data_IF_304764687363
#
_entry.id   IF_304764687363
#
_cell.length_a   1.000
_cell.length_b   1.000
_cell.length_c   1.000
_cell.angle_alpha   90.00
_cell.angle_beta   90.00
_cell.angle_gamma   90.00
#
_symmetry.space_group_name_H-M   'P 1'
#
loop_
_entity.id
_entity.type
_entity.pdbx_description
1 polymer ?
#
# COMPACT_ATOMS: atom_id res chain seq x y z
N UNK A 1 -21.47 11.72 -20.16
CA UNK A 1 -20.33 13.25 -21.00
C UNK A 1 -20.57 12.60 -22.67
N UNK A 2 -20.45 13.51 -23.21
CA UNK A 2 -21.04 13.77 -24.92
C UNK A 2 -22.21 12.75 -25.21
N UNK A 3 -23.72 12.46 -24.74
CA UNK A 3 -24.19 11.43 -24.75
C UNK A 3 -25.79 12.39 -24.24
N UNK A 4 -26.15 14.14 -24.11
CA UNK A 4 -27.02 14.40 -23.81
C UNK A 4 -28.20 13.96 -25.11
N UNK A 5 -28.30 14.41 -26.46
CA UNK A 5 -28.96 13.74 -27.66
C UNK A 5 -28.38 12.36 -28.05
N UNK A 6 -29.37 11.28 -27.78
CA UNK A 6 -28.80 9.79 -28.21
C UNK A 6 -28.77 9.69 -29.66
N UNK A 7 -28.17 8.95 -30.11
CA UNK A 7 -28.03 8.73 -31.62
C UNK A 7 -29.30 8.02 -31.99
N UNK A 8 -30.08 8.24 -33.24
CA UNK A 8 -31.37 7.85 -33.57
C UNK A 8 -31.49 6.47 -33.72
N UNK A 9 -29.82 5.88 -34.13
CA UNK A 9 -29.44 4.66 -34.66
C UNK A 9 -29.44 3.72 -33.74
N UNK A 10 -29.83 4.03 -32.08
CA UNK A 10 -30.12 3.19 -31.05
C UNK A 10 -31.19 2.97 -30.65
N UNK A 11 -32.21 1.57 -30.73
CA UNK A 11 -33.38 1.91 -30.10
C UNK A 11 -32.66 0.54 -29.04
N UNK A 12 -33.70 1.11 -28.06
CA UNK A 12 -33.69 0.69 -26.48
C UNK A 12 -34.88 0.98 -26.15
N UNK A 13 -35.83 0.75 -26.35
CA UNK A 13 -37.14 0.18 -26.01
C UNK A 13 -37.78 -0.37 -25.05
N UNK A 14 -36.87 -1.64 -26.17
CA UNK A 14 -37.59 -3.21 -25.74
C UNK A 14 -36.37 -4.04 -25.32
N UNK A 15 -35.72 -3.02 -24.52
CA UNK A 15 -34.32 -3.33 -24.57
C UNK A 15 -34.10 -3.53 -23.11
N UNK A 16 -33.35 -4.74 -22.33
CA UNK A 16 -32.78 -4.29 -20.84
C UNK A 16 -32.12 -2.93 -20.82
N UNK A 17 -31.36 -2.35 -21.78
CA UNK A 17 -30.50 -1.73 -21.47
C UNK A 17 -30.87 0.02 -21.53
N UNK A 18 -30.26 0.83 -20.94
CA UNK A 18 -30.23 2.20 -21.05
C UNK A 18 -28.93 3.03 -20.96
N UNK A 19 -29.39 4.67 -21.21
CA UNK A 19 -27.44 5.19 -21.33
C UNK A 19 -27.57 5.86 -19.93
N UNK A 20 -26.42 5.60 -19.28
CA UNK A 20 -26.41 6.22 -18.16
C UNK A 20 -26.18 7.91 -18.12
N UNK A 21 -26.87 8.93 -18.26
CA UNK A 21 -26.71 10.14 -18.68
C UNK A 21 -26.03 10.88 -17.38
N UNK A 22 -26.75 10.83 -15.95
CA UNK A 22 -26.21 11.38 -15.06
C UNK A 22 -25.76 10.36 -13.91
N UNK A 23 -25.11 11.15 -13.05
CA UNK A 23 -24.24 9.95 -11.57
C UNK A 23 -25.80 9.95 -10.91
N UNK A 24 -25.98 8.52 -10.57
CA UNK A 24 -27.01 8.01 -10.04
C UNK A 24 -26.46 6.40 -9.25
N UNK A 25 -27.45 6.19 -8.11
CA UNK A 25 -26.89 4.96 -7.19
C UNK A 25 -26.87 3.77 -8.15
N UNK A 26 -25.89 3.01 -8.18
CA UNK A 26 -26.00 1.42 -8.49
C UNK A 26 -26.86 0.60 -7.28
N UNK A 27 -27.87 0.51 -7.87
CA UNK A 27 -28.90 -0.36 -6.76
C UNK A 27 -28.52 -1.78 -6.82
N UNK A 28 -28.66 -3.12 -5.47
CA UNK A 28 -28.45 -3.91 -5.78
C UNK A 28 -29.94 -4.76 -6.22
N UNK A 29 -29.80 -6.17 -6.48
CA UNK A 29 -31.25 -7.00 -6.94
C UNK A 29 -31.41 -7.31 -5.94
N UNK A 30 -32.53 -7.68 -5.64
CA UNK A 30 -33.32 -8.51 -4.78
C UNK A 30 -34.20 -9.58 -5.58
N UNK A 31 -34.06 -10.82 -5.09
CA UNK A 31 -35.07 -12.09 -5.35
C UNK A 31 -36.63 -12.07 -5.11
N UNK A 32 -37.22 -12.56 -5.32
CA UNK A 32 -38.65 -12.55 -4.94
C UNK A 32 -38.33 -13.13 -3.56
N UNK A 33 -37.53 -13.85 -2.81
CA UNK A 33 -37.44 -14.18 -1.72
C UNK A 33 -36.70 -13.11 -0.30
N UNK A 34 -36.59 -12.12 -1.26
CA UNK A 34 -35.70 -10.69 -0.60
C UNK A 34 -33.95 -10.88 -0.25
N UNK A 35 -33.46 -11.71 -1.12
CA UNK A 35 -32.26 -12.05 -0.93
C UNK A 35 -31.14 -11.04 -1.77
N UNK A 36 -30.35 -10.54 -1.49
CA UNK A 36 -29.75 -9.53 -2.17
C UNK A 36 -28.45 -10.08 -3.27
N UNK A 37 -28.56 -9.87 -4.62
CA UNK A 37 -27.54 -9.93 -5.35
C UNK A 37 -26.53 -9.48 -5.23
N UNK A 38 -24.97 -9.77 -5.82
CA UNK A 38 -23.99 -8.90 -5.92
C UNK A 38 -24.29 -7.97 -7.38
N UNK A 39 -23.92 -6.65 -7.10
CA UNK A 39 -23.42 -6.16 -8.44
C UNK A 39 -22.83 -6.82 -9.32
N UNK A 40 -23.76 -6.79 -10.73
CA UNK A 40 -22.74 -7.48 -11.94
C UNK A 40 -22.32 -6.64 -12.97
N UNK A 41 -21.31 -6.47 -13.93
CA UNK A 41 -21.23 -5.80 -14.47
C UNK A 41 -20.55 -6.32 -16.07
N UNK A 42 -20.82 -6.10 -17.29
CA UNK A 42 -19.77 -6.25 -18.31
C UNK A 42 -19.42 -5.49 -19.07
N UNK A 43 -18.03 -5.75 -19.39
CA UNK A 43 -16.85 -4.92 -20.19
C UNK A 43 -16.63 -4.82 -21.41
N UNK A 44 -17.05 -4.78 -22.65
CA UNK A 44 -16.34 -4.82 -23.77
C UNK A 44 -15.09 -4.12 -24.45
N UNK A 45 -14.58 -4.48 -25.01
CA UNK A 45 -13.86 -4.02 -25.83
C UNK A 45 -13.38 -4.80 -26.80
N UNK A 46 -13.68 -3.88 -28.47
CA UNK A 46 -13.43 -4.33 -30.03
C UNK A 46 -12.10 -3.87 -30.48
N UNK A 47 -11.44 -4.58 -30.95
CA UNK A 47 -10.14 -3.55 -31.75
C UNK A 47 -10.58 -3.64 -33.28
N UNK A 48 -10.10 -2.87 -34.02
CA UNK A 48 -9.96 -2.50 -35.38
C UNK A 48 -9.89 -3.55 -36.22
N UNK A 49 -8.90 -4.30 -35.49
CA UNK A 49 -8.24 -5.63 -36.36
C UNK A 49 -9.28 -6.73 -36.36
N UNK A 50 -10.48 -6.92 -35.86
CA UNK A 50 -11.30 -7.81 -35.84
C UNK A 50 -10.93 -8.55 -34.32
N UNK A 51 -10.09 -8.14 -33.28
CA UNK A 51 -10.51 -8.70 -32.17
C UNK A 51 -11.31 -8.43 -31.57
N UNK A 52 -12.41 -9.09 -30.39
CA UNK A 52 -13.18 -9.06 -29.64
C UNK A 52 -12.57 -9.45 -28.31
N UNK A 53 -13.31 -8.64 -27.06
CA UNK A 53 -12.79 -9.14 -25.76
C UNK A 53 -14.40 -8.70 -24.82
N UNK A 54 -14.83 -9.48 -24.45
CA UNK A 54 -15.54 -9.49 -23.32
C UNK A 54 -15.65 -9.84 -22.07
N UNK A 55 -15.74 -9.50 -21.00
CA UNK A 55 -15.39 -9.34 -19.34
C UNK A 55 -16.44 -9.09 -18.57
N UNK A 56 -17.32 -10.38 -17.63
CA UNK A 56 -18.02 -9.99 -16.66
C UNK A 56 -17.49 -9.97 -15.38
N UNK A 57 -17.77 -9.01 -14.39
CA UNK A 57 -17.34 -8.65 -13.09
C UNK A 57 -18.62 -8.50 -11.97
N UNK A 58 -18.16 -9.28 -10.92
CA UNK A 58 -18.88 -9.35 -9.65
C UNK A 58 -18.64 -8.69 -8.63
N UNK A 59 -19.16 -8.08 -7.80
CA UNK A 59 -18.64 -7.42 -6.32
C UNK A 59 -18.69 -8.46 -5.84
N UNK A 60 -17.36 -8.35 -4.95
CA UNK A 60 -17.28 -8.87 -3.76
C UNK A 60 -17.94 -8.73 -2.32
N UNK A 61 -18.87 -9.71 -2.52
CA UNK A 61 -19.91 -9.60 -0.96
C UNK A 61 -18.65 -9.78 0.28
N UNK A 62 -18.00 -9.90 1.38
CA UNK A 62 -17.62 -10.08 2.21
C UNK A 62 -18.36 -11.48 3.09
N UNK A 63 -17.74 -12.26 3.46
CA UNK A 63 -18.66 -13.30 4.23
C UNK A 63 -18.89 -12.59 5.20
N UNK A 64 -19.94 -12.79 6.12
CA UNK A 64 -20.73 -11.94 7.45
C UNK A 64 -19.87 -12.62 8.82
N UNK A 65 -18.55 -13.49 8.17
CA UNK A 65 -17.97 -13.83 9.67
C UNK A 65 -17.58 -12.92 10.76
N UNK A 66 -18.07 -12.83 11.52
CA UNK A 66 -17.63 -12.06 12.88
C UNK A 66 -16.42 -12.70 13.07
N UNK A 67 -15.60 -12.33 12.40
CA UNK A 67 -13.89 -12.23 13.15
C UNK A 67 -13.30 -11.55 14.25
N UNK A 68 -13.00 -12.17 15.10
CA UNK A 68 -12.22 -11.57 16.44
C UNK A 68 -11.88 -10.35 16.22
N UNK A 69 -12.15 -8.94 16.03
CA UNK A 69 -11.50 -7.91 15.47
C UNK A 69 -10.39 -7.68 16.55
N UNK A 70 -9.00 -7.68 16.27
CA UNK A 70 -8.34 -7.65 16.41
C UNK A 70 -8.06 -5.80 17.61
N UNK A 71 -8.79 -5.99 18.99
CA UNK A 71 -8.35 -4.69 19.53
C UNK A 71 -6.94 -3.65 19.12
N UNK A 72 -7.13 -2.50 19.02
CA UNK A 72 -5.58 -1.94 19.55
C UNK A 72 -6.03 -1.74 20.96
N UNK A 73 -4.96 -1.37 22.00
CA UNK A 73 -5.45 -1.27 23.25
C UNK A 73 -3.50 -1.11 23.81
N UNK A 74 -3.84 -0.01 25.24
CA UNK A 74 -2.82 0.14 25.72
C UNK A 74 -1.75 -1.10 25.80
N UNK A 75 -2.31 -2.26 26.48
CA UNK A 75 -1.31 -3.54 26.01
C UNK A 75 -1.05 -4.44 25.09
N UNK A 76 -1.59 -3.85 23.86
CA UNK A 76 -1.92 -3.91 22.52
C UNK A 76 -1.48 -3.32 21.25
N UNK A 77 -0.57 -2.10 20.99
CA UNK A 77 -0.65 -0.91 20.60
C UNK A 77 -0.28 -1.31 19.05
N UNK A 78 -1.02 -0.90 18.09
CA UNK A 78 -0.33 -1.03 16.82
C UNK A 78 1.20 -0.06 16.19
N UNK A 79 1.74 -1.11 16.11
CA UNK A 79 2.91 -0.89 15.08
C UNK A 79 3.06 -0.99 13.17
N UNK A 80 3.12 0.79 13.41
CA UNK A 80 3.23 0.94 12.01
C UNK A 80 4.57 1.10 11.90
N UNK A 81 4.80 0.76 10.35
CA UNK A 81 6.39 1.17 9.62
C UNK A 81 5.95 1.60 8.42
N UNK A 82 6.83 2.58 7.98
CA UNK A 82 7.39 2.81 6.78
C UNK A 82 8.74 2.59 6.29
N UNK A 83 9.30 2.27 5.31
CA UNK A 83 10.68 2.51 4.56
C UNK A 83 10.66 2.70 2.90
N UNK A 84 11.87 3.72 2.65
CA UNK A 84 11.91 3.93 1.58
C UNK A 84 13.55 3.99 1.10
N UNK A 85 13.79 4.24 0.17
CA UNK A 85 15.13 4.29 -0.49
C UNK A 85 15.84 5.20 0.04
N UNK A 86 15.87 6.27 0.74
CA UNK A 86 16.18 7.56 0.58
C UNK A 86 15.22 8.64 1.96
N UNK A 87 15.84 9.24 2.64
CA UNK A 87 15.23 10.29 3.84
C UNK A 87 14.09 11.22 3.23
N UNK A 88 13.92 11.71 2.16
CA UNK A 88 13.20 12.37 1.10
C UNK A 88 11.67 11.86 0.86
N UNK A 89 12.07 10.39 0.39
CA UNK A 89 11.18 9.69 0.15
C UNK A 89 10.61 8.76 1.20
N UNK A 90 11.17 8.94 2.23
CA UNK A 90 10.53 8.21 3.52
C UNK A 90 9.52 9.40 4.13
N UNK A 91 10.23 10.95 4.03
CA UNK A 91 8.93 11.62 4.28
C UNK A 91 8.33 11.96 3.46
N UNK A 92 8.30 11.50 1.94
CA UNK A 92 7.18 11.92 1.01
C UNK A 92 6.45 10.55 1.78
N UNK A 93 6.52 9.31 1.47
CA UNK A 93 5.78 8.51 1.94
C UNK A 93 5.11 8.63 3.44
N UNK A 94 5.48 9.07 4.44
CA UNK A 94 4.59 9.86 5.58
C UNK A 94 3.62 10.65 5.32
N UNK A 95 3.79 11.86 4.39
CA UNK A 95 3.43 12.90 3.78
C UNK A 95 1.73 11.88 3.04
N UNK A 96 2.08 11.50 2.09
CA UNK A 96 0.76 10.34 1.75
C UNK A 96 -0.05 9.72 2.05
N UNK A 97 0.58 9.02 3.35
CA UNK A 97 -0.22 8.27 4.35
C UNK A 97 -0.76 8.96 5.22
N UNK A 98 -0.03 10.07 5.26
CA UNK A 98 -1.66 11.60 6.39
C UNK A 98 -2.75 11.90 5.99
N UNK A 99 -2.24 12.04 4.26
CA UNK A 99 -3.28 12.26 3.02
C UNK A 99 -4.19 11.26 3.02
N UNK A 100 -3.57 10.29 3.06
CA UNK A 100 -4.91 8.88 3.12
C UNK A 100 -5.13 8.67 4.46
N UNK A 101 -5.02 8.58 5.34
CA UNK A 101 -5.49 8.73 6.69
C UNK A 101 -6.59 9.87 6.27
N UNK A 102 -7.24 10.72 6.32
CA UNK A 102 -7.72 11.86 5.90
C UNK A 102 -9.32 11.49 5.29
N UNK A 103 -8.63 11.27 3.83
CA UNK A 103 -9.11 10.93 2.70
C UNK A 103 -10.11 9.91 2.81
N UNK A 104 -9.63 8.77 3.22
CA UNK A 104 -10.48 7.37 3.48
C UNK A 104 -11.32 7.33 4.56
N UNK A 105 -11.01 8.60 5.45
CA UNK A 105 -11.74 8.28 6.77
C UNK A 105 -11.06 7.26 7.48
N UNK A 106 -9.81 6.94 7.74
CA UNK A 106 -9.54 5.54 8.25
C UNK A 106 -9.88 5.74 10.08
N UNK A 107 -10.03 5.35 10.32
CA UNK A 107 -10.68 5.07 11.67
C UNK A 107 -9.82 3.96 12.83
N UNK A 108 -9.98 4.31 14.06
CA UNK A 108 -9.42 3.35 14.88
C UNK A 108 -9.61 1.49 14.87
N UNK A 109 -11.07 1.71 14.36
CA UNK A 109 -10.92 0.24 13.93
C UNK A 109 -10.36 -0.39 12.77
N UNK A 110 -10.03 0.67 11.73
CA UNK A 110 -8.71 0.22 10.47
C UNK A 110 -7.64 0.18 10.79
N UNK A 111 -7.02 0.60 12.44
CA UNK A 111 -5.74 1.25 12.96
C UNK A 111 -4.83 -0.54 12.48
N UNK A 112 -5.42 -1.52 12.83
CA UNK A 112 -4.86 -2.95 12.99
C UNK A 112 -4.61 -3.50 11.75
N UNK A 113 -5.61 -3.32 10.69
CA UNK A 113 -5.41 -3.24 8.96
C UNK A 113 -4.35 -2.91 8.32
N UNK A 114 -4.41 -1.15 8.36
CA UNK A 114 -3.44 -0.35 7.94
C UNK A 114 -2.04 -0.73 8.83
N UNK A 115 -1.97 -1.14 10.01
CA UNK A 115 -0.43 -1.36 10.35
C UNK A 115 -0.28 -3.23 9.63
N UNK A 116 -0.91 -3.97 9.37
CA UNK A 116 -0.80 -4.97 9.09
C UNK A 116 -0.25 -4.85 7.86
N UNK A 117 -0.78 -4.15 6.55
CA UNK A 117 -1.15 -3.28 5.56
C UNK A 117 0.58 -3.67 5.59
N UNK A 118 0.84 -2.40 6.08
CA UNK A 118 2.67 -1.96 5.55
C UNK A 118 3.44 -2.75 6.16
N UNK A 119 3.23 -3.49 7.10
CA UNK A 119 3.95 -4.40 7.83
C UNK A 119 4.48 -5.61 6.83
N UNK A 120 3.31 -6.09 6.14
CA UNK A 120 3.65 -7.17 5.59
C UNK A 120 2.85 -7.42 3.76
N UNK A 121 2.38 -5.63 3.55
CA UNK A 121 2.05 -5.69 2.01
C UNK A 121 3.31 -4.59 1.40
N UNK A 122 4.59 -4.07 2.22
CA UNK A 122 5.31 -3.66 1.75
C UNK A 122 6.84 -3.85 1.93
N UNK A 123 7.57 -3.64 0.87
CA UNK A 123 9.47 -4.05 1.02
C UNK A 123 9.98 -3.30 1.96
N UNK A 124 10.62 -3.82 2.99
CA UNK A 124 11.16 -2.57 4.03
C UNK A 124 12.97 -2.39 3.40
N UNK A 125 12.36 -1.51 3.04
CA UNK A 125 14.19 -0.66 2.03
C UNK A 125 14.85 -0.06 3.66
N UNK A 126 15.82 0.84 2.77
CA UNK A 126 17.33 1.07 3.60
C UNK A 126 16.70 2.04 4.65
N UNK A 127 16.00 2.95 4.31
CA UNK A 127 15.54 4.05 5.08
C UNK A 127 14.21 3.57 6.08
N UNK A 128 14.12 3.63 6.90
CA UNK A 128 13.05 2.91 8.46
C UNK A 128 12.42 3.72 9.02
N UNK A 129 11.51 3.62 9.12
CA UNK A 129 10.44 4.96 10.46
C UNK A 129 9.46 3.29 11.11
N UNK A 130 9.83 3.60 12.25
CA UNK A 130 8.80 2.71 12.57
C UNK A 130 7.98 3.50 14.12
N UNK A 131 7.08 3.24 14.17
CA UNK A 131 6.16 3.74 15.53
C UNK A 131 4.87 2.97 16.13
N UNK A 132 5.01 3.38 17.44
CA UNK A 132 3.83 2.89 18.36
C UNK A 132 2.96 3.79 18.42
N UNK A 133 1.22 2.95 18.06
CA UNK A 133 0.36 4.06 18.38
C UNK A 133 -0.69 3.15 19.02
N UNK A 134 -1.58 3.78 20.07
CA UNK A 134 -2.97 3.16 20.47
C UNK A 134 -3.90 3.71 19.40
N UNK A 135 -3.67 4.64 18.90
CA UNK A 135 -5.25 5.24 17.87
C UNK A 135 -4.59 5.99 16.80
N UNK A 136 -5.12 5.81 15.38
CA UNK A 136 -4.81 7.15 14.50
C UNK A 136 -4.60 8.35 15.05
N UNK A 137 -5.24 9.20 15.29
CA UNK A 137 -4.74 10.77 15.47
C UNK A 137 -3.63 10.36 16.84
N UNK A 138 -2.81 9.53 17.50
CA UNK A 138 -1.62 9.52 18.07
C UNK A 138 -0.50 9.02 16.37
N UNK A 139 -0.99 8.27 15.51
CA UNK A 139 -0.23 8.19 13.67
C UNK A 139 0.27 9.35 13.38
N UNK A 140 -1.00 10.27 13.08
CA UNK A 140 -1.11 11.62 12.61
C UNK A 140 -0.25 12.55 13.24
N UNK A 141 -0.24 12.24 14.43
CA UNK A 141 0.66 13.63 15.08
C UNK A 141 2.17 13.39 15.22
N UNK A 142 2.55 12.01 15.35
CA UNK A 142 3.49 11.36 15.10
C UNK A 142 4.15 11.40 13.63
N UNK A 143 3.70 11.26 12.62
CA UNK A 143 3.96 11.36 11.07
C UNK A 143 4.06 12.62 11.25
N UNK A 144 3.33 13.91 11.35
CA UNK A 144 3.05 15.22 11.06
C UNK A 144 4.79 15.70 12.16
N UNK A 145 4.76 15.31 13.08
CA UNK A 145 6.02 15.66 13.99
C UNK A 145 7.27 15.16 13.28
N UNK A 146 7.36 13.48 12.64
CA UNK A 146 8.30 13.40 11.79
C UNK A 146 8.85 14.34 10.53
N UNK A 147 7.62 14.63 10.20
CA UNK A 147 7.70 15.31 8.50
C UNK A 147 8.57 17.12 8.96
N UNK A 148 7.57 17.50 10.01
CA UNK A 148 7.94 18.91 10.58
C UNK A 148 9.95 18.48 11.21
N UNK A 149 10.08 17.53 10.97
CA UNK A 149 12.12 17.35 11.44
C UNK A 149 11.76 17.31 13.34
N UNK A 150 10.75 16.85 13.63
CA UNK A 150 11.09 16.63 15.19
C UNK A 150 11.53 15.51 15.32
N UNK A 151 12.36 15.32 15.99
CA UNK A 151 13.40 14.01 16.32
C UNK A 151 13.07 13.34 17.86
N UNK A 152 12.79 13.63 18.64
CA UNK A 152 12.66 13.19 19.95
C UNK A 152 10.78 13.05 20.37
N UNK A 153 10.70 11.89 19.51
CA UNK A 153 8.94 11.70 19.88
C UNK A 153 9.12 10.64 20.50
N UNK A 154 8.35 10.54 21.54
CA UNK A 154 8.20 8.51 21.95
C UNK A 154 7.70 7.90 21.74
N UNK A 155 8.15 6.64 21.67
CA UNK A 155 7.58 5.55 20.59
C UNK A 155 7.78 5.76 19.39
N UNK A 156 8.53 6.54 18.46
CA UNK A 156 8.87 7.23 17.36
C UNK A 156 10.34 6.63 17.08
N UNK A 157 10.81 5.77 16.10
CA UNK A 157 12.38 4.89 16.03
C UNK A 157 12.99 4.93 14.41
N UNK A 158 13.55 5.59 14.45
CA UNK A 158 14.26 6.19 13.14
C UNK A 158 15.61 5.19 12.54
N UNK A 159 15.81 4.63 11.55
CA UNK A 159 17.34 4.14 11.22
C UNK A 159 17.67 4.08 10.25
N UNK A 160 18.63 3.86 9.51
CA UNK A 160 19.38 3.13 8.41
C UNK A 160 20.39 2.95 8.10
N UNK A 161 19.62 1.71 7.70
CA UNK A 161 20.54 0.15 6.78
C UNK A 161 22.14 1.05 5.87
N UNK A 162 22.94 1.81 6.93
CA UNK A 162 24.40 1.89 6.13
C UNK A 162 25.26 0.76 5.91
N UNK A 163 25.09 -0.29 5.24
CA UNK A 163 25.81 -1.15 4.70
C UNK A 163 27.33 -2.36 5.41
N UNK A 164 26.33 -2.31 6.56
CA UNK A 164 26.85 -3.62 7.56
C UNK A 164 25.70 -4.96 7.05
N UNK A 165 26.28 -5.17 5.82
CA UNK A 165 25.18 -6.37 5.42
C UNK A 165 25.51 -7.69 6.01
N UNK A 166 26.49 -7.54 6.67
CA UNK A 166 26.86 -9.28 7.13
C UNK A 166 26.57 -9.14 9.08
N UNK A 167 26.45 -8.40 9.54
CA UNK A 167 26.17 -8.57 10.55
C UNK A 167 25.05 -9.16 11.67
N UNK A 168 23.99 -8.43 10.70
CA UNK A 168 22.62 -9.01 11.55
C UNK A 168 21.41 -9.66 10.84
N UNK A 169 22.27 -9.70 9.24
CA UNK A 169 21.15 -11.34 8.62
C UNK A 169 21.50 -12.52 9.17
N UNK A 170 23.04 -12.21 10.51
CA UNK A 170 23.56 -13.84 10.83
C UNK A 170 22.97 -13.85 12.22
N UNK A 171 22.26 -12.78 12.81
CA UNK A 171 21.04 -12.86 14.10
C UNK A 171 19.81 -13.10 13.61
N UNK A 172 19.20 -12.92 12.16
CA UNK A 172 17.73 -13.35 11.80
C UNK A 172 17.70 -14.96 11.83
N UNK A 173 18.66 -15.93 11.35
CA UNK A 173 18.78 -17.06 11.32
C UNK A 173 19.31 -17.95 12.61
N UNK A 174 19.30 -16.88 13.56
CA UNK A 174 19.45 -17.93 15.15
C UNK A 174 18.25 -18.42 15.32
N UNK A 175 18.12 -19.66 15.92
CA UNK A 175 16.83 -19.99 16.93
C UNK A 175 16.56 -19.52 17.68
N UNK A 176 17.88 -18.85 18.40
CA UNK A 176 17.52 -18.42 19.82
C UNK A 176 17.05 -16.57 19.52
N UNK A 177 17.43 -16.34 18.64
CA UNK A 177 16.78 -14.88 18.06
C UNK A 177 15.01 -14.87 17.98
N UNK A 178 14.98 -15.88 17.18
CA UNK A 178 13.72 -16.07 17.08
C UNK A 178 12.47 -16.58 18.05
N UNK A 179 12.93 -17.02 19.20
CA UNK A 179 12.62 -17.12 20.30
C UNK A 179 12.54 -16.00 21.18
N UNK A 180 13.50 -15.26 21.17
CA UNK A 180 13.69 -14.01 21.80
C UNK A 180 12.51 -13.36 21.41
N UNK A 181 12.59 -12.84 19.85
CA UNK A 181 11.43 -12.14 19.18
C UNK A 181 10.03 -12.75 19.88
N UNK A 182 9.98 -13.76 19.71
CA UNK A 182 8.67 -14.88 20.27
C UNK A 182 8.15 -14.22 21.48
N UNK A 183 8.92 -14.24 22.42
CA UNK A 183 9.04 -13.86 23.99
C UNK A 183 8.89 -11.99 23.68
N UNK A 184 9.02 -11.34 23.30
CA UNK A 184 9.39 -10.07 23.12
C UNK A 184 7.43 -9.24 22.86
N UNK A 185 7.56 -10.62 21.69
CA UNK A 185 5.85 -10.22 21.21
C UNK A 185 5.00 -10.69 21.97
N UNK A 186 5.20 -11.29 22.54
CA UNK A 186 4.13 -12.22 24.34
C UNK A 186 4.42 -11.07 25.39
N UNK A 187 5.21 -10.42 25.48
CA UNK A 187 5.26 -9.91 26.63
C UNK A 187 5.09 -7.89 26.22
N UNK A 188 4.50 -8.04 24.88
CA UNK A 188 4.49 -6.62 24.45
C UNK A 188 5.34 -5.40 24.52
N UNK A 189 6.44 -6.23 24.31
CA UNK A 189 7.91 -5.36 24.11
C UNK A 189 7.83 -4.93 22.69
N UNK A 190 7.50 -4.03 22.09
CA UNK A 190 7.16 -4.01 20.71
C UNK A 190 8.50 -2.24 20.19
N UNK A 191 8.90 -1.92 21.88
CA UNK A 191 10.08 -0.77 21.15
C UNK A 191 11.47 -1.40 21.04
N UNK A 192 12.13 -2.47 21.44
CA UNK A 192 13.12 -3.39 21.15
C UNK A 192 12.68 -4.54 19.36
N UNK A 193 12.05 -4.73 19.51
CA UNK A 193 11.29 -4.89 18.05
C UNK A 193 11.45 -4.30 16.83
N UNK A 194 10.79 -2.81 16.94
CA UNK A 194 11.12 -1.75 16.23
C UNK A 194 12.68 -1.07 16.24
N UNK A 195 13.03 -1.29 17.59
CA UNK A 195 14.78 -0.69 17.17
C UNK A 195 15.38 -1.49 16.21
N UNK A 196 15.23 -2.37 16.80
CA UNK A 196 16.02 -3.85 16.13
C UNK A 196 15.90 -3.47 14.39
N UNK A 197 14.54 -3.55 13.87
CA UNK A 197 13.83 -3.64 12.58
C UNK A 197 14.39 -2.03 11.58
N UNK A 198 14.22 -1.26 12.53
CA UNK A 198 14.95 0.03 11.90
C UNK A 198 16.34 -0.13 11.61
N UNK A 199 17.05 -0.97 12.57
CA UNK A 199 18.61 -1.15 12.12
C UNK A 199 18.62 -2.46 10.56
N UNK A 200 17.61 -3.00 10.79
CA UNK A 200 18.18 -4.19 9.45
C UNK A 200 17.37 -5.31 10.13
N UNK A 201 16.99 -5.44 10.79
CA UNK A 201 16.87 -6.97 11.03
C UNK A 201 15.05 -7.32 10.31
N UNK A 202 15.61 -8.33 9.67
CA UNK A 202 14.21 -9.13 8.43
C UNK A 202 13.26 -9.52 10.29
N UNK A 203 12.24 -9.01 9.75
CA UNK A 203 11.11 -8.89 11.17
C UNK A 203 10.05 -10.03 10.07
N UNK A 204 9.59 -11.09 10.84
CA UNK A 204 8.71 -11.64 10.37
C UNK A 204 7.41 -11.32 10.86
N UNK A 205 6.42 -10.01 10.60
CA UNK A 205 5.27 -9.89 11.37
C UNK A 205 3.91 -10.41 11.44
N UNK A 206 4.18 -11.46 10.58
CA UNK A 206 3.06 -12.39 10.96
C UNK A 206 2.76 -13.04 12.13
N UNK A 207 4.02 -13.39 13.00
CA UNK A 207 4.19 -13.46 14.36
C UNK A 207 3.60 -13.26 15.62
N UNK A 208 2.86 -11.37 15.45
CA UNK A 208 1.97 -10.53 15.84
C UNK A 208 0.82 -11.38 15.69
N UNK A 209 0.39 -11.49 15.37
CA UNK A 209 -1.46 -12.22 14.79
C UNK A 209 -1.73 -13.26 15.15
N UNK A 210 -0.55 -14.31 14.98
CA UNK A 210 -1.24 -15.96 15.31
C UNK A 210 -1.93 -16.09 14.17
N UNK A 211 -3.35 -16.52 13.96
CA UNK A 211 -4.21 -17.65 13.49
C UNK A 211 -5.07 -16.45 12.95
N UNK A 212 -5.26 -15.30 13.58
CA UNK A 212 -6.42 -14.31 13.01
C UNK A 212 -5.28 -13.06 12.45
N UNK A 213 -5.13 -12.99 11.40
CA UNK A 213 -4.46 -12.02 10.32
C UNK A 213 -5.41 -10.64 10.36
N UNK A 214 -5.52 -9.94 10.60
CA UNK A 214 -5.81 -8.80 10.08
C UNK A 214 -6.05 -8.50 8.27
N UNK A 215 -6.85 -7.63 8.07
CA UNK A 215 -6.98 -7.89 6.61
C UNK A 215 -6.26 -6.35 6.08
N UNK A 216 -5.61 -7.10 4.62
CA UNK A 216 -4.92 -5.73 3.59
C UNK A 216 -6.36 -4.97 3.54
N UNK A 217 -5.65 -3.49 3.40
CA UNK A 217 -6.44 -2.39 2.75
C UNK A 217 -5.64 -1.65 1.85
N UNK A 218 -6.20 -0.48 1.25
CA UNK A 218 -6.06 0.09 -0.38
C UNK A 218 -5.23 1.21 0.87
N UNK A 219 -3.85 1.58 0.65
CA UNK A 219 -3.04 2.42 0.67
C UNK A 219 -2.25 2.55 -0.34
N UNK A 220 -1.90 4.00 0.13
CA UNK A 220 -0.36 4.85 -1.18
C UNK A 220 0.06 3.63 -1.39
N UNK A 221 0.84 3.86 -2.29
CA UNK A 221 1.91 2.94 -3.10
C UNK A 221 3.31 3.97 -3.21
N UNK A 222 4.23 3.07 -3.37
CA UNK A 222 5.69 4.27 -3.38
C UNK A 222 5.69 4.63 -4.34
N UNK A 223 5.79 6.37 -3.85
CA UNK A 223 6.07 7.37 -4.49
C UNK A 223 7.72 7.29 -5.21
N UNK A 224 7.78 7.02 -6.78
CA UNK A 224 8.74 7.24 -7.14
C UNK A 224 9.15 8.60 -7.86
N UNK A 225 10.69 8.65 -7.53
CA UNK A 225 11.06 9.94 -8.03
C UNK A 225 10.96 10.80 -9.53
N UNK A 226 9.65 11.76 -9.72
CA UNK A 226 9.92 12.11 -10.80
C UNK A 226 10.79 12.73 -11.80
N UNK A 227 12.10 11.84 -12.14
CA UNK A 227 12.87 12.41 -12.83
C UNK A 227 12.35 12.42 -13.92
N UNK A 228 12.94 13.86 -14.96
CA UNK A 228 12.71 13.57 -15.82
C UNK A 228 13.68 12.72 -17.19
N UNK A 229 12.93 11.60 -17.57
CA UNK A 229 14.04 10.88 -18.34
C UNK A 229 13.50 11.27 -20.13
N UNK A 230 14.17 11.97 -20.88
CA UNK A 230 13.64 12.36 -22.08
C UNK A 230 14.66 11.99 -23.07
N UNK A 231 14.24 12.31 -24.46
CA UNK A 231 15.31 12.29 -25.54
C UNK A 231 16.11 13.52 -25.13
N UNK A 232 17.68 13.62 -25.27
CA UNK A 232 18.28 15.20 -25.18
C UNK A 232 18.36 15.44 -26.89
N UNK A 233 17.44 17.01 -26.90
CA UNK A 233 17.05 16.83 -28.45
C UNK A 233 18.94 17.65 -28.83
N UNK A 234 20.00 17.84 -28.29
CA UNK A 234 21.18 18.65 -28.71
C UNK A 234 22.23 17.92 -29.09
N UNK A 235 21.69 16.46 -29.80
CA UNK A 235 22.54 16.02 -31.33
C UNK A 235 21.71 15.63 -32.16
N UNK A 236 20.95 16.33 -33.11
CA UNK A 236 20.68 16.38 -34.51
C UNK A 236 20.99 17.68 -34.69
N UNK A 237 22.76 18.33 -34.55
CA UNK A 237 22.93 19.45 -35.73
C UNK A 237 24.19 18.20 -36.13
N UNK A 238 24.29 18.35 -37.42
CA UNK A 238 25.69 18.34 -38.30
C UNK A 238 25.81 16.66 -38.15
N UNK A 239 25.47 16.14 -39.38
CA UNK A 239 26.13 14.41 -40.05
C UNK A 239 27.86 14.60 -40.18
N UNK A 240 28.49 13.83 -38.92
CA UNK A 240 29.50 13.19 -38.49
C UNK A 240 29.79 12.31 -37.51
N UNK A 241 30.07 11.21 -37.72
CA UNK A 241 29.88 10.11 -36.78
C UNK A 241 31.02 10.22 -35.70
N UNK A 242 30.88 10.54 -34.42
CA UNK A 242 31.42 10.17 -33.09
C UNK A 242 30.68 9.71 -32.35
N UNK A 243 31.34 8.21 -32.32
CA UNK A 243 30.91 7.41 -31.45
C UNK A 243 31.31 8.23 -30.09
N UNK A 244 29.90 8.45 -29.02
CA UNK A 244 30.39 8.65 -27.84
C UNK A 244 29.90 7.26 -26.76
N UNK A 245 31.03 6.47 -26.38
CA UNK A 245 31.06 5.60 -25.59
C UNK A 245 30.24 5.78 -24.37
N UNK A 246 28.81 5.92 -24.28
CA UNK A 246 27.92 5.95 -23.02
C UNK A 246 28.85 4.44 -21.67
N UNK A 247 29.14 5.51 -20.69
CA UNK A 247 29.73 3.97 -19.58
C UNK A 247 28.61 2.95 -19.30
N UNK A 248 28.49 2.08 -19.53
CA UNK A 248 28.01 0.34 -19.59
C UNK A 248 27.97 0.53 -18.11
N UNK A 249 26.93 1.53 -17.09
CA UNK A 249 25.82 0.76 -16.05
C UNK A 249 25.21 -0.24 -16.68
N UNK A 250 26.06 -1.70 -15.31
CA UNK A 250 25.81 -2.60 -15.80
C UNK A 250 24.22 -3.05 -15.24
N UNK A 251 23.79 -4.13 -15.85
CA UNK A 251 22.47 -4.53 -15.87
C UNK A 251 22.31 -4.85 -14.36
N UNK A 252 20.39 -4.28 -14.24
CA UNK A 252 20.04 -5.36 -13.23
C UNK A 252 19.20 -6.41 -13.68
N UNK A 253 20.32 -7.35 -13.02
CA UNK A 253 19.51 -8.75 -13.00
C UNK A 253 18.31 -9.09 -12.45
N UNK A 254 17.16 -8.97 -13.04
CA UNK A 254 16.22 -9.86 -12.26
C UNK A 254 16.12 -10.72 -11.28
N UNK A 255 15.56 -10.39 -10.48
CA UNK A 255 14.78 -11.56 -9.43
C UNK A 255 13.52 -11.44 -9.29
#
# INVERSE_FOLDING_TARGET
>A
MHCETLNPYIDLKESPFYIVQETKEWQTLQDGEGKVHPRRAGVSSFGFGGVNAHIVIEEYIPPEQSREQIKITSQNPAIIVLSARNEERLKDQARQLLTAIKEKEISDSNLVDMAYTLQVGRVAMEERLGLIANSVKQVEEKLQGFVKGKEDMDGLYRGQLKRKKNALAVFAADEDMAKMIDAWIAKGKYTKLLDLWVKGLISDWNRIYGDSKPRRISLPTYLFAKERYWVSFNQIKNGSAKKQKLPMKRRVQRV
#
